data_IF_150387120896
#
_entry.id   IF_150387120896
#
_cell.length_a   1.000
_cell.length_b   1.000
_cell.length_c   1.000
_cell.angle_alpha   90.00
_cell.angle_beta   90.00
_cell.angle_gamma   90.00
#
_symmetry.space_group_name_H-M   'P 1'
#
loop_
_entity.id
_entity.type
_entity.pdbx_description
1 polymer ?
#
# COMPACT_ATOMS: atom_id res chain seq x y z
N UNK A 1 23.49 19.77 0.45
CA UNK A 1 22.07 19.43 0.67
C UNK A 1 22.97 17.71 0.30
N UNK A 2 22.67 17.22 1.78
CA UNK A 2 23.38 15.76 1.81
C UNK A 2 22.02 15.03 1.39
N UNK A 3 22.48 14.40 0.10
CA UNK A 3 21.88 13.12 -0.06
C UNK A 3 22.06 12.27 -0.15
N UNK A 4 20.58 11.07 0.12
CA UNK A 4 20.94 9.55 0.46
C UNK A 4 20.60 8.87 -0.12
N UNK A 5 21.18 7.70 -0.67
CA UNK A 5 20.80 6.68 -1.74
C UNK A 5 20.04 5.47 -0.80
N UNK A 6 18.38 5.39 -1.45
CA UNK A 6 17.54 4.31 -0.90
C UNK A 6 17.54 3.41 -2.15
N UNK A 7 16.73 2.51 -1.63
CA UNK A 7 16.29 1.24 -2.25
C UNK A 7 13.95 2.20 -2.66
N UNK A 8 13.75 1.87 -3.58
CA UNK A 8 12.12 2.15 -3.39
C UNK A 8 11.72 2.14 -1.91
N UNK A 9 11.44 0.62 -1.85
CA UNK A 9 10.92 0.33 -0.21
C UNK A 9 11.68 0.93 1.08
N UNK A 10 13.08 1.07 0.45
CA UNK A 10 13.26 1.90 1.43
C UNK A 10 13.48 3.64 2.04
N UNK A 11 12.71 4.07 0.80
CA UNK A 11 12.65 5.58 0.94
C UNK A 11 10.84 5.35 1.20
N UNK A 12 9.93 4.35 0.27
CA UNK A 12 8.80 4.47 1.20
C UNK A 12 8.65 4.31 2.55
N UNK A 13 9.29 3.37 3.03
CA UNK A 13 9.29 3.22 4.63
C UNK A 13 9.54 4.22 5.49
N UNK A 14 10.72 4.67 5.15
CA UNK A 14 11.00 6.33 5.36
C UNK A 14 10.10 7.27 5.59
N UNK A 15 9.57 7.30 4.21
CA UNK A 15 8.49 8.79 3.90
C UNK A 15 7.16 7.79 5.25
N UNK A 16 6.69 7.07 5.48
CA UNK A 16 5.56 6.29 6.21
C UNK A 16 5.76 7.11 7.84
N UNK A 17 7.12 6.39 7.97
CA UNK A 17 7.33 7.02 9.62
C UNK A 17 7.74 8.30 9.71
N UNK A 18 7.81 9.39 8.26
CA UNK A 18 7.98 10.65 8.64
C UNK A 18 6.78 11.01 8.68
N UNK A 19 5.40 10.41 8.08
CA UNK A 19 4.32 11.23 8.23
C UNK A 19 3.50 11.51 8.97
N UNK A 20 3.01 12.34 9.68
CA UNK A 20 2.63 13.26 11.51
C UNK A 20 1.31 14.01 11.24
N UNK A 21 0.49 13.67 11.64
CA UNK A 21 -0.71 14.26 11.97
C UNK A 21 -0.78 15.48 13.23
N UNK A 22 -1.08 16.51 13.11
CA UNK A 22 -1.47 17.48 13.93
C UNK A 22 -2.46 17.06 15.19
N UNK A 23 -2.58 16.84 15.91
CA UNK A 23 -3.78 17.29 16.95
C UNK A 23 -4.08 18.18 17.63
N UNK A 24 -5.08 18.50 18.01
CA UNK A 24 -6.07 20.11 19.26
C UNK A 24 -5.21 20.16 20.16
N UNK A 25 -4.29 19.80 20.68
CA UNK A 25 -3.50 20.22 21.51
C UNK A 25 -1.65 20.03 21.08
N UNK A 26 -1.61 20.95 20.17
CA UNK A 26 -0.05 20.61 19.23
C UNK A 26 0.72 19.33 19.40
N UNK A 27 -0.08 18.35 19.52
CA UNK A 27 0.29 16.57 19.59
C UNK A 27 0.77 16.20 18.47
N UNK A 28 2.61 15.63 17.88
CA UNK A 28 2.48 15.93 16.36
C UNK A 28 2.06 13.46 16.64
N UNK A 29 1.37 12.84 16.19
CA UNK A 29 1.21 11.54 15.92
C UNK A 29 1.22 10.87 14.95
N UNK A 30 2.07 10.12 14.56
CA UNK A 30 2.14 9.36 13.56
C UNK A 30 0.68 9.00 12.83
N UNK A 31 0.74 9.25 11.67
CA UNK A 31 0.00 8.70 10.80
C UNK A 31 -0.58 7.78 10.34
N UNK A 32 1.11 6.92 9.88
CA UNK A 32 1.11 5.18 9.58
C UNK A 32 1.39 4.57 11.03
N UNK A 33 0.56 3.78 11.66
CA UNK A 33 0.87 3.01 12.79
C UNK A 33 1.12 1.90 12.74
N UNK A 34 1.44 1.17 11.75
CA UNK A 34 1.63 -0.33 11.17
C UNK A 34 1.24 -0.85 9.33
N UNK A 35 1.72 -1.91 9.37
CA UNK A 35 1.71 -2.75 7.97
C UNK A 35 1.28 -3.75 7.94
N UNK A 36 0.29 -3.78 7.50
CA UNK A 36 -0.59 -5.36 7.21
C UNK A 36 0.13 -5.93 6.23
N UNK A 37 0.92 -7.29 5.67
CA UNK A 37 1.64 -7.76 4.99
C UNK A 37 1.64 -9.46 5.11
N UNK A 38 1.28 -9.65 3.64
CA UNK A 38 1.17 -11.18 3.20
C UNK A 38 2.50 -10.65 1.57
N UNK A 39 3.34 -11.07 1.83
CA UNK A 39 4.77 -10.29 0.73
C UNK A 39 4.82 -10.87 -0.44
N UNK A 40 4.44 -12.05 -0.72
CA UNK A 40 5.09 -12.88 -1.39
C UNK A 40 6.23 -12.48 -1.55
N UNK A 41 6.94 -13.44 -3.10
CA UNK A 41 8.41 -14.11 -3.71
C UNK A 41 9.47 -12.57 -3.35
N UNK A 42 8.72 -11.51 -3.84
CA UNK A 42 9.56 -10.44 -4.19
C UNK A 42 9.67 -9.45 -3.58
N UNK A 43 8.87 -9.42 -2.74
CA UNK A 43 8.00 -8.14 -1.94
C UNK A 43 9.16 -8.65 -0.40
N UNK A 44 9.10 -9.98 -0.23
CA UNK A 44 9.99 -10.06 0.83
C UNK A 44 11.11 -9.76 1.29
N UNK A 45 12.42 -9.91 -0.06
CA UNK A 45 13.76 -9.31 -0.10
C UNK A 45 13.74 -7.93 -0.09
N UNK A 46 12.16 -7.08 -0.68
CA UNK A 46 12.16 -5.84 -0.78
C UNK A 46 11.56 -4.88 0.19
N UNK A 47 10.42 -4.76 0.48
CA UNK A 47 9.24 -4.14 1.17
C UNK A 47 9.14 -4.92 2.38
N UNK A 48 9.40 -6.08 2.94
CA UNK A 48 9.79 -6.67 4.01
C UNK A 48 11.19 -6.43 4.86
N UNK A 49 12.39 -6.60 4.69
CA UNK A 49 13.40 -6.26 4.96
C UNK A 49 13.49 -4.75 5.45
N UNK A 50 12.92 -3.74 4.35
CA UNK A 50 12.67 -1.97 4.82
C UNK A 50 11.68 -1.96 5.58
N UNK A 51 10.70 -2.97 6.25
CA UNK A 51 10.14 -2.61 6.83
C UNK A 51 10.53 -3.53 8.39
N UNK A 52 11.56 -4.59 8.23
CA UNK A 52 12.38 -5.07 9.37
C UNK A 52 13.45 -4.37 9.98
N UNK A 53 13.58 -3.05 9.04
CA UNK A 53 14.84 -1.92 9.55
C UNK A 53 13.91 -0.72 9.96
N UNK A 54 12.68 -0.93 9.87
CA UNK A 54 11.96 0.30 11.01
C UNK A 54 10.78 -0.18 11.63
N UNK A 55 10.81 -1.50 12.02
CA UNK A 55 9.89 -2.13 13.15
C UNK A 55 9.61 -1.37 14.16
N UNK A 56 10.73 -0.93 14.74
CA UNK A 56 9.81 -0.31 16.62
C UNK A 56 9.50 0.89 16.10
N UNK A 57 9.60 1.52 14.79
CA UNK A 57 8.78 2.83 14.45
C UNK A 57 7.32 2.52 13.41
N UNK A 58 7.45 1.74 12.52
CA UNK A 58 6.51 1.46 12.15
C UNK A 58 6.31 -0.48 12.14
N UNK A 59 5.25 -0.84 13.21
CA UNK A 59 5.48 -2.41 13.16
C UNK A 59 5.03 -3.20 12.05
N UNK A 60 5.08 -4.08 12.07
CA UNK A 60 4.47 -5.40 10.69
C UNK A 60 4.05 -6.69 11.31
N UNK A 61 2.43 -6.61 10.83
CA UNK A 61 1.44 -7.76 11.21
C UNK A 61 1.32 -8.52 10.02
N UNK A 62 0.91 -9.69 10.70
CA UNK A 62 0.62 -11.12 9.30
C UNK A 62 -0.44 -11.06 9.31
N UNK A 63 -1.41 -11.44 8.42
CA UNK A 63 -2.92 -11.69 8.37
C UNK A 63 -2.17 -13.13 7.42
N UNK A 64 -3.73 -13.78 7.62
CA UNK A 64 -4.00 -14.62 7.06
C UNK A 64 -4.77 -14.65 5.32
N UNK A 65 -5.41 -14.12 5.15
CA UNK A 65 -5.91 -13.49 4.05
C UNK A 65 -5.85 -11.80 3.85
N UNK A 66 -5.36 -11.54 2.56
CA UNK A 66 -5.35 -10.09 1.80
C UNK A 66 -6.47 -9.45 2.31
N UNK A 67 -7.72 -9.71 2.31
CA UNK A 67 -8.92 -8.83 2.31
C UNK A 67 -9.08 -9.11 3.83
N UNK A 68 -8.64 -9.64 4.53
CA UNK A 68 -9.13 -9.78 6.36
C UNK A 68 -8.15 -9.00 6.72
N UNK A 69 -6.80 -8.53 6.00
CA UNK A 69 -6.23 -7.06 6.77
C UNK A 69 -6.16 -5.89 6.57
N UNK A 70 -6.89 -5.64 5.01
CA UNK A 70 -7.12 -4.51 4.51
C UNK A 70 -8.83 -4.12 5.72
N UNK A 71 -9.57 -4.91 5.98
CA UNK A 71 -10.93 -4.99 6.83
C UNK A 71 -10.32 -4.46 7.83
N UNK A 72 -9.13 -5.13 8.31
CA UNK A 72 -9.21 -5.02 9.40
C UNK A 72 -8.06 -3.00 9.50
N UNK A 73 -7.54 -2.79 8.92
CA UNK A 73 -6.96 -1.52 8.49
C UNK A 73 -8.02 -0.33 8.01
N UNK A 74 -8.90 -0.88 7.55
CA UNK A 74 -10.47 0.10 7.55
C UNK A 74 -10.94 0.12 8.65
N UNK A 75 -10.96 -0.63 9.45
CA UNK A 75 -11.47 -0.82 11.09
C UNK A 75 -11.08 -0.14 11.26
N UNK A 76 -9.38 -0.05 11.58
CA UNK A 76 -8.56 0.71 12.23
C UNK A 76 -9.06 2.17 12.03
N UNK A 77 -9.30 2.35 11.18
CA UNK A 77 -9.18 3.74 10.11
C UNK A 77 -10.54 4.58 10.56
N UNK A 78 -11.26 3.76 10.94
CA UNK A 78 -13.08 4.24 11.09
C UNK A 78 -12.68 4.67 12.68
N UNK A 79 -12.36 3.62 13.54
CA UNK A 79 -11.83 3.60 14.91
C UNK A 79 -11.33 5.30 15.62
N UNK A 80 -10.25 5.07 14.58
CA UNK A 80 -9.27 6.28 14.76
C UNK A 80 -10.01 7.18 14.30
N UNK A 81 -11.32 7.73 13.76
CA UNK A 81 -12.09 8.62 13.20
C UNK A 81 -11.49 9.57 11.95
N UNK A 82 -10.58 8.62 11.28
CA UNK A 82 -9.90 8.74 9.78
C UNK A 82 -8.52 9.95 10.44
N UNK A 83 -8.26 9.69 11.34
CA UNK A 83 -7.07 10.39 11.59
C UNK A 83 -5.66 9.79 11.67
N UNK A 84 -5.43 8.18 12.29
CA UNK A 84 -4.47 7.45 11.74
C UNK A 84 -4.83 6.54 10.64
N UNK A 85 -3.81 5.48 10.08
CA UNK A 85 -4.09 4.87 9.13
C UNK A 85 -3.10 3.94 9.36
N UNK A 86 -3.44 2.68 8.50
CA UNK A 86 -2.49 1.29 8.44
C UNK A 86 -1.95 1.17 6.58
N UNK A 87 -1.01 0.58 6.14
CA UNK A 87 -0.30 0.28 5.11
C UNK A 87 -0.85 -1.31 5.16
N UNK A 88 -1.61 -1.85 3.80
CA UNK A 88 -1.71 -3.19 3.32
C UNK A 88 -0.46 -3.48 2.38
N UNK A 89 -0.22 -4.80 2.27
CA UNK A 89 0.64 -5.35 1.27
C UNK A 89 0.47 -6.40 0.94
N UNK A 90 0.59 -6.89 -0.23
CA UNK A 90 0.23 -8.53 -0.61
C UNK A 90 0.93 -8.61 -1.96
N UNK A 91 1.18 -9.74 -2.64
CA UNK A 91 2.03 -10.60 -3.52
C UNK A 91 1.38 -9.62 -4.88
N UNK A 92 2.15 -10.31 -5.81
CA UNK A 92 1.12 -10.21 -7.31
C UNK A 92 -0.16 -10.69 -7.53
N UNK A 93 -0.89 -10.33 -8.76
CA UNK A 93 -1.97 -10.99 -9.26
C UNK A 93 -3.32 -11.35 -8.11
N UNK A 94 -3.28 -12.68 -7.79
CA UNK A 94 -4.26 -13.30 -6.81
C UNK A 94 -4.40 -12.47 -5.43
N UNK A 95 -3.24 -12.52 -5.23
CA UNK A 95 -3.27 -11.86 -3.64
C UNK A 95 -3.12 -9.80 -3.81
N UNK A 96 -2.86 -9.33 -5.06
CA UNK A 96 -3.21 -7.86 -4.87
C UNK A 96 -4.82 -7.84 -5.44
N UNK A 97 -5.39 -8.71 -6.31
CA UNK A 97 -6.89 -8.77 -6.57
C UNK A 97 -7.87 -9.03 -5.62
N UNK A 98 -7.14 -9.47 -4.63
CA UNK A 98 -7.71 -10.11 -3.10
C UNK A 98 -8.35 -8.49 -2.28
N UNK A 99 -7.56 -7.70 -2.42
CA UNK A 99 -7.73 -6.67 -1.84
C UNK A 99 -9.10 -5.55 -2.69
N UNK A 100 -9.50 -6.12 -3.82
CA UNK A 100 -10.23 -5.66 -4.48
C UNK A 100 -11.76 -4.64 -3.26
N UNK A 101 -12.35 -5.93 -3.15
CA UNK A 101 -13.38 -5.44 -2.39
C UNK A 101 -13.39 -4.55 -1.40
N UNK A 102 -12.01 -4.64 -0.43
CA UNK A 102 -11.91 -3.92 0.75
C UNK A 102 -11.87 -2.41 0.16
N UNK A 103 -10.73 -2.32 -1.05
CA UNK A 103 -10.14 -1.15 -1.75
C UNK A 103 -11.71 -0.27 -1.78
N UNK A 104 -12.94 -0.96 -2.61
CA UNK A 104 -13.81 -0.54 -2.79
C UNK A 104 -14.69 0.04 -1.32
N UNK A 105 -14.62 -0.24 -0.95
CA UNK A 105 -14.95 -0.23 0.70
C UNK A 105 -14.56 0.99 1.61
N UNK A 106 -13.54 0.66 1.65
CA UNK A 106 -12.50 2.35 1.76
C UNK A 106 -13.04 3.54 1.05
N UNK A 107 -12.71 3.32 -0.12
CA UNK A 107 -12.95 4.28 -1.03
C UNK A 107 -14.86 4.93 -1.12
N UNK A 108 -15.77 4.41 -0.68
CA UNK A 108 -16.71 4.47 -0.72
C UNK A 108 -16.97 5.07 0.70
N UNK A 109 -16.61 4.64 1.75
CA UNK A 109 -16.60 5.20 3.16
C UNK A 109 -15.53 6.25 3.61
N UNK A 110 -14.80 6.95 2.33
CA UNK A 110 -14.03 7.69 2.39
C UNK A 110 -12.87 7.48 3.84
N UNK A 111 -12.49 5.99 3.97
CA UNK A 111 -11.45 5.56 5.01
C UNK A 111 -9.94 5.62 4.57
N UNK A 112 -9.48 6.58 5.38
CA UNK A 112 -7.87 6.14 4.75
C UNK A 112 -7.38 4.82 5.34
N UNK A 113 -7.05 4.09 3.68
CA UNK A 113 -5.85 3.38 4.19
C UNK A 113 -4.94 3.11 2.58
N UNK A 114 -3.68 3.07 3.29
CA UNK A 114 -2.40 2.71 2.23
C UNK A 114 -2.66 1.92 1.28
N UNK A 115 -2.69 1.07 0.15
CA UNK A 115 -2.93 -0.19 -0.68
C UNK A 115 -1.41 0.13 -1.30
N UNK A 116 -0.87 -1.04 -0.53
CA UNK A 116 0.35 -1.42 -1.69
C UNK A 116 0.32 -2.86 -2.12
N UNK A 117 -0.22 -3.59 -3.05
CA UNK A 117 0.15 -4.29 -4.14
C UNK A 117 0.89 -4.52 -4.18
N UNK A 118 1.78 -5.99 -4.70
CA UNK A 118 2.61 -6.26 -5.69
C UNK A 118 2.40 -5.98 -6.88
N UNK A 119 3.23 -5.79 -7.66
CA UNK A 119 3.53 -5.73 -9.53
C UNK A 119 4.61 -6.69 -10.02
N UNK A 120 4.37 -6.72 -11.25
CA UNK A 120 5.48 -7.21 -12.04
C UNK A 120 6.53 -6.31 -12.10
N UNK A 121 7.65 -6.80 -13.08
CA UNK A 121 8.73 -5.63 -13.49
C UNK A 121 7.91 -4.53 -14.23
N UNK A 122 8.54 -3.23 -13.68
CA UNK A 122 8.31 -1.76 -14.27
C UNK A 122 9.35 -1.84 -15.56
N UNK A 123 10.36 -2.47 -16.66
CA UNK A 123 10.79 -1.93 -17.52
C UNK A 123 10.86 -3.19 -18.45
N UNK A 124 10.48 -3.89 -18.42
CA UNK A 124 10.43 -5.32 -19.09
C UNK A 124 8.84 -5.99 -19.26
N UNK A 125 8.77 -6.54 -20.86
CA UNK A 125 7.87 -7.27 -20.36
C UNK A 125 8.42 -9.03 -19.54
N UNK A 126 7.50 -9.34 -18.59
CA UNK A 126 7.68 -10.35 -17.82
C UNK A 126 7.56 -11.82 -18.40
N UNK A 127 8.95 -12.26 -17.92
CA UNK A 127 8.28 -13.96 -18.74
C UNK A 127 7.64 -14.26 -17.38
N UNK A 128 7.28 -14.98 -17.73
CA UNK A 128 6.37 -15.56 -16.95
C UNK A 128 6.76 -16.32 -15.30
N UNK A 129 5.86 -15.60 -14.66
CA UNK A 129 6.60 -15.54 -12.62
C UNK A 129 5.31 -16.47 -12.17
N UNK A 130 5.56 -16.31 -10.84
CA UNK A 130 4.29 -17.18 -10.12
C UNK A 130 3.39 -16.44 -9.43
N UNK A 131 1.99 -16.63 -10.09
CA UNK A 131 0.99 -15.98 -9.26
C UNK A 131 0.49 -14.81 -10.35
N UNK A 132 1.65 -14.63 -11.41
CA UNK A 132 1.28 -13.69 -12.83
C UNK A 132 -0.20 -13.90 -13.76
N UNK A 133 -0.70 -12.72 -13.27
CA UNK A 133 -2.70 -12.93 -14.31
C UNK A 133 -2.23 -12.15 -15.36
N UNK A 134 -1.29 -11.26 -15.38
CA UNK A 134 -0.96 -10.69 -17.01
C UNK A 134 -1.06 -11.00 -18.29
N UNK A 135 -1.71 -10.29 -19.49
CA UNK A 135 -1.17 -10.80 -20.83
C UNK A 135 -0.11 -10.37 -20.91
N UNK A 136 1.02 -11.38 -21.31
CA UNK A 136 2.67 -11.49 -21.71
C UNK A 136 2.58 -10.72 -23.14
N UNK A 137 1.22 -10.51 -23.82
CA UNK A 137 1.97 -9.80 -25.26
C UNK A 137 1.57 -8.51 -24.89
N UNK A 138 0.73 -7.88 -24.06
CA UNK A 138 0.39 -6.45 -23.38
C UNK A 138 1.24 -6.03 -22.31
N UNK A 139 2.57 -5.43 -21.91
CA UNK A 139 3.28 -5.13 -21.02
C UNK A 139 2.06 -3.33 -20.40
N UNK A 140 1.22 -3.05 -20.98
CA UNK A 140 0.72 -1.91 -20.61
C UNK A 140 -0.36 -2.40 -19.97
N UNK A 141 -1.02 -3.75 -19.81
CA UNK A 141 -2.13 -4.28 -18.34
C UNK A 141 -1.83 -4.90 -17.67
N UNK A 142 -1.73 -4.29 -16.18
CA UNK A 142 -1.77 -4.68 -15.00
C UNK A 142 -2.40 -5.14 -14.75
N UNK A 143 -2.66 -6.57 -13.35
CA UNK A 143 -3.89 -7.41 -12.46
C UNK A 143 -4.24 -5.94 -11.66
N UNK A 144 -3.41 -4.71 -10.92
CA UNK A 144 -3.36 -3.77 -10.32
C UNK A 144 -4.66 -2.90 -11.09
N UNK A 145 -4.51 -2.52 -12.43
CA UNK A 145 -6.01 -1.72 -12.97
C UNK A 145 -6.99 -1.57 -12.97
N UNK A 146 -7.24 -2.97 -12.05
CA UNK A 146 -8.67 -3.12 -11.40
C UNK A 146 -8.83 -2.43 -10.21
N UNK A 147 -8.11 -1.56 -9.81
CA UNK A 147 -8.38 -0.73 -8.85
C UNK A 147 -8.52 0.63 -8.76
N UNK A 148 -8.16 1.40 -10.40
CA UNK A 148 -8.59 2.18 -10.72
C UNK A 148 -9.83 3.00 -10.67
N UNK A 149 -11.04 2.30 -10.65
CA UNK A 149 -12.44 2.97 -10.25
C UNK A 149 -12.56 2.99 -8.70
N UNK A 150 -11.48 1.94 -7.77
CA UNK A 150 -11.75 2.65 -6.03
C UNK A 150 -10.15 3.83 -6.05
N UNK A 151 -9.67 4.21 -6.19
CA UNK A 151 -8.87 5.28 -5.81
C UNK A 151 -9.08 6.43 -6.21
N UNK A 152 -8.41 6.93 -5.03
CA UNK A 152 -9.01 8.69 -4.83
C UNK A 152 -7.38 9.49 -5.63
N UNK A 153 -7.15 9.54 -6.11
CA UNK A 153 -6.33 10.59 -7.44
C UNK A 153 -5.87 11.60 -5.88
N UNK A 154 -4.28 11.37 -5.84
CA UNK A 154 -4.12 12.81 -5.57
C UNK A 154 -3.63 13.86 -6.73
N UNK A 155 -3.12 13.24 -7.64
CA UNK A 155 -2.68 13.95 -8.46
C UNK A 155 -3.81 14.69 -9.54
N UNK A 156 -3.73 16.15 -9.76
CA UNK A 156 -5.07 16.84 -10.04
C UNK A 156 -5.46 16.55 -11.59
N UNK A 157 -6.34 15.22 -11.52
CA UNK A 157 -6.51 15.20 -13.03
C UNK A 157 -7.42 16.30 -14.22
N UNK A 158 -7.57 16.79 -15.28
CA UNK A 158 -8.35 17.19 -16.22
C UNK A 158 -9.63 17.64 -15.36
N UNK A 159 -10.73 16.81 -14.57
CA UNK A 159 -11.69 16.32 -14.70
C UNK A 159 -12.14 16.95 -12.79
N UNK A 160 -10.57 16.99 -12.47
CA UNK A 160 -10.82 18.11 -11.17
C UNK A 160 -11.16 18.95 -11.07
N UNK A 161 -10.62 19.67 -12.05
CA UNK A 161 -10.82 21.29 -12.49
C UNK A 161 -12.38 22.07 -13.22
N UNK A 162 -12.91 21.42 -13.06
CA UNK A 162 -14.42 21.50 -13.61
C UNK A 162 -15.69 21.96 -12.15
#
# INVERSE_FOLDING_TARGET
>A
MNTIKLTMSQALTKWMTNQKIEQFSSKHENAFVGVWGIFGHGNVAGLGEALFDVKDKLPTFRGHNEQGMAHAAISFAKQKKRRQMMAVTSSIGPGATNFLTACALAYVNRLPVLFLPGDVFANRLPDPVLQQTENFADATVSANDCFKPCLLYTSPSPRDCQ
#
